data_IF_778705495981
#
_entry.id   IF_778705495981
#
_cell.length_a   1.000
_cell.length_b   1.000
_cell.length_c   1.000
_cell.angle_alpha   90.00
_cell.angle_beta   90.00
_cell.angle_gamma   90.00
#
_symmetry.space_group_name_H-M   'P 1'
#
loop_
_entity.id
_entity.type
_entity.pdbx_description
1 polymer ?
#
# COMPACT_ATOMS: atom_id res chain seq x y z
N UNK A 1 -20.42 -7.18 9.49
CA UNK A 1 -18.61 -7.66 9.59
C UNK A 1 -17.96 -6.44 10.49
N UNK A 2 -16.95 -6.90 11.46
CA UNK A 2 -15.57 -6.56 11.61
C UNK A 2 -14.85 -6.33 11.75
N UNK A 3 -14.21 -5.47 11.05
CA UNK A 3 -12.66 -5.76 10.32
C UNK A 3 -11.55 -5.78 11.91
N UNK A 4 -10.91 -7.22 11.70
CA UNK A 4 -10.18 -7.35 12.94
C UNK A 4 -8.81 -7.05 12.23
N UNK A 5 -8.56 -6.19 13.28
CA UNK A 5 -7.14 -5.21 13.01
C UNK A 5 -5.76 -6.43 13.46
N UNK A 6 -5.10 -6.95 12.70
CA UNK A 6 -3.22 -7.51 12.97
C UNK A 6 -2.35 -6.71 13.45
N UNK A 7 -1.92 -7.22 14.50
CA UNK A 7 -0.49 -6.31 15.21
C UNK A 7 0.68 -5.75 14.33
N UNK A 8 0.12 -6.20 12.97
CA UNK A 8 1.05 -5.08 11.66
C UNK A 8 0.38 -4.01 11.88
N UNK A 9 -0.88 -3.30 12.23
CA UNK A 9 -1.70 -2.32 11.80
C UNK A 9 -1.16 -1.24 12.82
N UNK A 10 -0.21 -1.41 14.12
CA UNK A 10 0.31 -0.28 14.87
C UNK A 10 1.05 0.33 13.82
N UNK A 11 1.41 1.86 14.39
CA UNK A 11 1.41 2.78 13.57
C UNK A 11 3.46 2.65 13.55
N UNK A 12 4.21 1.74 14.84
CA UNK A 12 5.49 1.68 15.14
C UNK A 12 5.52 0.01 14.29
N UNK A 13 4.80 -0.88 13.78
CA UNK A 13 4.91 -2.04 12.98
C UNK A 13 5.24 -1.42 11.62
N UNK A 14 3.87 -0.52 11.41
CA UNK A 14 3.83 0.23 10.13
C UNK A 14 5.61 0.78 9.79
N UNK A 15 5.46 1.85 10.56
CA UNK A 15 6.93 2.61 10.55
C UNK A 15 9.02 1.43 10.59
N UNK A 16 8.33 0.48 11.16
CA UNK A 16 9.49 -0.69 10.84
C UNK A 16 9.39 -1.21 9.93
N UNK A 17 8.32 -1.73 9.10
CA UNK A 17 8.57 -1.71 7.91
C UNK A 17 8.74 -1.28 6.85
N UNK A 18 8.05 -0.15 7.03
CA UNK A 18 8.42 1.23 5.50
C UNK A 18 10.59 1.27 5.94
N UNK A 19 10.63 1.84 7.08
CA UNK A 19 12.23 1.39 6.65
C UNK A 19 12.66 0.34 6.23
N UNK A 20 12.51 -0.75 6.66
CA UNK A 20 13.27 -1.95 5.49
C UNK A 20 12.78 -1.84 4.31
N UNK A 21 11.93 -1.28 4.06
CA UNK A 21 11.59 -1.22 2.31
C UNK A 21 12.57 0.13 1.31
N UNK A 22 13.06 0.78 2.78
CA UNK A 22 13.27 2.14 2.18
C UNK A 22 14.72 1.57 1.89
N UNK A 23 15.50 1.15 2.90
CA UNK A 23 16.85 0.14 2.82
C UNK A 23 16.84 -0.50 1.11
N UNK A 24 15.86 -1.75 1.15
CA UNK A 24 15.57 -2.17 -0.23
C UNK A 24 15.47 -1.85 -1.21
N UNK A 25 14.47 -0.27 -1.32
CA UNK A 25 15.01 0.12 -2.39
C UNK A 25 15.55 1.09 -2.74
N UNK A 26 16.33 1.89 -2.02
CA UNK A 26 17.09 2.87 -1.77
C UNK A 26 17.61 2.63 -3.45
N UNK A 27 18.79 1.64 -3.65
CA UNK A 27 19.68 1.18 -4.67
C UNK A 27 19.16 1.47 -5.79
N UNK A 28 18.16 0.75 -5.66
CA UNK A 28 17.28 0.50 -6.85
C UNK A 28 16.98 1.58 -7.63
N UNK A 29 16.47 2.36 -6.94
CA UNK A 29 15.55 4.03 -7.38
C UNK A 29 16.71 4.74 -7.75
N UNK A 30 17.93 4.89 -7.45
CA UNK A 30 19.27 6.02 -7.92
C UNK A 30 20.13 5.09 -8.92
N UNK A 31 19.64 3.68 -9.40
CA UNK A 31 20.15 3.18 -10.43
C UNK A 31 20.30 4.08 -11.79
N UNK A 32 20.80 3.25 -12.87
CA UNK A 32 20.28 3.74 -14.28
C UNK A 32 18.54 2.70 -14.77
N UNK A 33 18.50 2.06 -13.91
CA UNK A 33 17.35 0.74 -14.05
C UNK A 33 16.20 1.98 -13.27
N UNK A 34 16.40 2.52 -12.08
CA UNK A 34 15.31 3.36 -11.13
C UNK A 34 14.35 3.52 -12.12
N UNK A 35 13.91 4.60 -13.47
CA UNK A 35 13.01 4.79 -14.15
C UNK A 35 11.77 3.47 -14.23
N UNK A 36 12.48 2.63 -14.37
CA UNK A 36 12.04 1.17 -14.64
C UNK A 36 11.25 0.47 -13.64
N UNK A 37 11.91 0.21 -12.69
CA UNK A 37 11.66 -0.12 -11.24
C UNK A 37 10.75 0.72 -10.57
N UNK A 38 10.29 2.23 -10.71
CA UNK A 38 9.42 2.80 -10.58
C UNK A 38 7.86 2.85 -10.84
N UNK A 39 7.84 2.80 -11.96
CA UNK A 39 6.99 2.22 -12.95
C UNK A 39 6.40 0.11 -12.78
N UNK A 40 7.22 -0.43 -12.35
CA UNK A 40 6.81 -1.57 -12.35
C UNK A 40 6.56 -1.14 -10.83
N UNK A 41 7.21 -0.51 -9.66
CA UNK A 41 6.11 -0.34 -8.19
C UNK A 41 5.00 0.15 -9.02
N UNK A 42 4.69 1.09 -9.57
CA UNK A 42 3.12 1.79 -9.47
C UNK A 42 2.45 0.91 -9.91
N UNK A 43 2.30 0.37 -11.17
CA UNK A 43 1.61 -0.97 -11.91
C UNK A 43 1.48 -2.02 -10.37
N UNK A 44 2.30 -2.70 -9.35
CA UNK A 44 2.02 -3.38 -8.64
C UNK A 44 1.23 -2.81 -7.61
N UNK A 45 1.69 -1.97 -7.11
CA UNK A 45 0.91 -1.20 -6.00
C UNK A 45 -0.34 -1.02 -6.11
N UNK A 46 -0.73 -0.53 -7.28
CA UNK A 46 -2.10 -0.28 -8.27
C UNK A 46 -3.09 -1.19 -8.23
N UNK A 47 -2.11 -2.91 -8.71
CA UNK A 47 -2.98 -3.69 -8.51
C UNK A 47 -3.40 -4.63 -7.13
N UNK A 48 -2.13 -4.21 -6.38
CA UNK A 48 -2.26 -4.80 -4.91
C UNK A 48 -3.58 -3.93 -4.10
N UNK A 49 -3.92 -2.66 -3.85
CA UNK A 49 -4.77 -2.01 -3.81
C UNK A 49 -5.92 -2.33 -4.50
N UNK A 50 -5.99 -2.80 -5.36
CA UNK A 50 -7.63 -3.08 -5.91
C UNK A 50 -8.15 -4.36 -5.61
N UNK A 51 -6.38 -5.40 -5.51
CA UNK A 51 -7.00 -7.00 -5.07
C UNK A 51 -7.68 -6.53 -3.33
N UNK A 52 -6.84 -6.36 -2.78
CA UNK A 52 -7.27 -6.04 -1.00
C UNK A 52 -8.66 -5.50 -1.15
N UNK A 53 -8.99 -4.63 -1.62
CA UNK A 53 -10.81 -3.67 -2.00
C UNK A 53 -11.12 -4.61 -2.02
N UNK A 54 -11.07 -5.21 -3.55
CA UNK A 54 -12.09 -6.46 -3.78
C UNK A 54 -12.38 -7.30 -2.80
N UNK A 55 -11.51 -7.85 -1.71
CA UNK A 55 -11.00 -8.95 -0.95
C UNK A 55 -11.99 -8.71 0.36
N UNK A 56 -11.42 -7.24 0.57
CA UNK A 56 -12.15 -6.66 1.65
C UNK A 56 -14.03 -6.67 1.52
N UNK A 57 -14.41 -6.15 0.51
CA UNK A 57 -15.68 -6.15 0.09
C UNK A 57 -16.46 -7.26 0.25
N UNK A 58 -15.56 -8.74 -0.87
CA UNK A 58 -16.48 -9.80 -0.43
C UNK A 58 -16.39 -10.55 0.67
N UNK A 59 -15.55 -10.44 1.84
CA UNK A 59 -15.69 -10.58 3.11
C UNK A 59 -16.77 -9.72 3.34
N UNK A 60 -17.55 -9.15 3.07
CA UNK A 60 -18.11 -8.41 3.46
C UNK A 60 -18.40 -7.41 4.55
N UNK A 61 -17.02 -6.29 4.70
CA UNK A 61 -16.59 -5.43 5.56
C UNK A 61 -17.18 -4.09 5.35
N UNK A 62 -18.19 -3.87 4.28
CA UNK A 62 -19.09 -3.04 3.55
C UNK A 62 -20.63 -2.78 4.70
N UNK A 63 -20.83 -4.27 4.63
CA UNK A 63 -21.83 -4.48 5.34
C UNK A 63 -22.01 -3.55 6.92
N UNK A 64 -20.99 -3.25 7.43
CA UNK A 64 -21.22 -2.81 8.66
C UNK A 64 -20.63 -0.95 8.35
N UNK A 65 -21.22 -0.17 8.74
CA UNK A 65 -20.83 1.28 8.68
C UNK A 65 -19.39 1.39 9.00
N UNK A 66 -19.09 0.92 10.48
CA UNK A 66 -18.32 1.39 11.20
C UNK A 66 -16.84 0.81 10.28
N UNK A 67 -17.14 -0.09 9.91
CA UNK A 67 -16.17 -0.94 9.15
C UNK A 67 -15.76 -0.44 7.58
N UNK A 68 -16.82 -0.33 6.84
CA UNK A 68 -16.88 0.17 5.72
C UNK A 68 -16.06 1.75 5.77
N UNK A 69 -16.23 2.48 6.65
CA UNK A 69 -16.09 3.69 7.34
C UNK A 69 -14.12 3.74 7.21
N UNK A 70 -13.93 2.50 8.32
CA UNK A 70 -12.47 2.51 8.13
C UNK A 70 -11.72 1.97 6.66
N UNK A 71 -12.21 1.23 6.52
CA UNK A 71 -12.08 1.05 4.85
C UNK A 71 -11.53 1.77 3.87
N UNK A 72 -12.77 2.66 3.76
CA UNK A 72 -12.75 4.14 3.14
C UNK A 72 -11.63 4.64 3.48
N UNK A 73 -11.08 4.98 4.94
CA UNK A 73 -10.21 5.62 5.03
C UNK A 73 -8.70 5.10 4.66
N UNK A 74 -8.84 3.56 5.17
CA UNK A 74 -7.15 3.04 4.69
C UNK A 74 -7.13 3.37 2.67
N UNK A 75 -8.26 3.32 1.79
CA UNK A 75 -8.28 3.10 0.52
C UNK A 75 -7.77 4.73 0.03
N UNK A 76 -7.99 6.03 0.78
CA UNK A 76 -8.51 7.06 0.34
C UNK A 76 -6.93 7.67 0.98
N UNK A 77 -6.19 7.05 2.29
CA UNK A 77 -5.02 7.25 2.16
C UNK A 77 -4.15 6.59 1.39
N UNK A 78 -4.43 5.36 1.14
CA UNK A 78 -3.50 4.75 -0.25
C UNK A 78 -3.59 5.81 -1.20
N UNK A 79 -4.33 6.28 -1.68
CA UNK A 79 -4.96 6.88 -2.94
C UNK A 79 -3.78 8.03 -2.81
N UNK A 80 -3.76 8.69 -1.68
CA UNK A 80 -3.11 9.67 -1.47
C UNK A 80 -1.69 9.82 -2.41
N UNK A 81 -0.84 8.80 -1.17
CA UNK A 81 0.67 8.34 -1.80
C UNK A 81 0.86 7.59 -2.89
N UNK A 82 -0.30 6.60 -4.17
CA UNK A 82 -0.43 6.47 -5.04
C UNK A 82 -0.30 7.55 -5.67
N UNK A 83 -0.77 8.54 -6.01
CA UNK A 83 -1.02 9.95 -6.41
C UNK A 83 0.52 10.46 -6.86
N UNK A 84 1.07 10.73 -5.32
CA UNK A 84 2.68 10.83 -5.39
C UNK A 84 3.68 10.53 -6.42
N UNK A 85 3.14 9.13 -6.21
CA UNK A 85 4.13 8.34 -6.92
C UNK A 85 3.51 8.06 -8.48
N UNK A 86 2.28 8.02 -8.70
CA UNK A 86 1.88 8.68 -10.14
C UNK A 86 2.04 9.89 -10.85
N UNK A 87 2.72 10.98 -9.91
CA UNK A 87 3.17 12.43 -10.51
C UNK A 87 4.83 11.90 -11.08
N UNK A 88 5.51 11.15 -10.03
CA UNK A 88 6.90 10.71 -10.46
C UNK A 88 6.68 9.55 -11.88
N UNK A 89 6.17 9.16 -11.76
CA UNK A 89 5.43 8.28 -13.14
C UNK A 89 5.74 9.06 -14.20
N UNK A 90 4.46 10.04 -13.84
CA UNK A 90 4.43 11.19 -15.50
C UNK A 90 6.01 11.80 -15.56
N UNK A 91 6.05 12.59 -14.48
CA UNK A 91 7.41 13.07 -14.57
C UNK A 91 8.60 12.50 -15.26
N UNK A 92 8.25 10.88 -15.30
CA UNK A 92 9.84 9.97 -15.68
C UNK A 92 9.24 9.68 -17.92
N UNK A 93 7.81 9.91 -17.38
CA UNK A 93 7.65 9.70 -18.77
C UNK A 93 7.49 11.01 -19.83
N UNK A 94 7.54 12.20 -19.22
CA UNK A 94 7.68 13.29 -19.95
C UNK A 94 9.20 13.67 -19.94
N UNK A 95 10.34 12.51 -19.58
CA UNK A 95 11.70 12.90 -19.83
C UNK A 95 12.34 13.98 -18.60
N UNK A 96 11.33 13.99 -17.48
CA UNK A 96 11.99 14.93 -16.52
C UNK A 96 12.29 14.35 -15.48
N UNK A 97 13.24 14.99 -14.56
CA UNK A 97 13.96 14.17 -13.36
C UNK A 97 12.84 14.08 -12.44
N UNK A 98 12.90 13.22 -11.87
CA UNK A 98 11.94 12.44 -10.91
C UNK A 98 12.89 12.90 -9.63
N UNK A 99 11.68 12.84 -8.04
CA UNK A 99 12.49 12.97 -6.97
C UNK A 99 12.28 11.65 -6.46
N UNK A 100 13.31 11.56 -6.18
CA UNK A 100 14.20 9.52 -5.65
C UNK A 100 13.63 9.48 -3.90
N UNK A 101 13.60 10.99 -3.43
CA UNK A 101 13.01 10.73 -2.25
C UNK A 101 11.37 10.82 -1.80
N UNK A 102 10.70 11.57 -2.88
CA UNK A 102 9.33 11.04 -2.94
C UNK A 102 8.83 9.97 -3.26
N UNK A 103 9.53 9.05 -4.74
CA UNK A 103 9.00 7.99 -4.85
C UNK A 103 9.90 7.09 -3.37
N UNK A 104 10.78 7.01 -3.06
CA UNK A 104 11.15 5.75 -2.11
C UNK A 104 10.13 5.86 -0.79
N UNK A 105 9.48 7.40 -0.88
CA UNK A 105 8.74 7.58 0.98
C UNK A 105 7.10 6.58 0.25
N UNK A 106 6.85 7.32 -1.14
CA UNK A 106 5.54 6.45 -1.25
C UNK A 106 5.89 4.94 -1.51
N UNK A 107 6.41 4.45 -1.89
CA UNK A 107 6.34 2.87 -2.29
C UNK A 107 6.60 2.60 -0.72
N UNK A 108 7.54 2.86 -0.39
CA UNK A 108 8.03 2.50 1.12
C UNK A 108 6.54 2.21 2.04
N UNK A 109 5.81 3.57 2.14
CA UNK A 109 4.30 3.65 2.82
C UNK A 109 3.94 2.37 2.59
N UNK A 110 3.32 2.61 1.32
CA UNK A 110 2.48 2.16 0.68
C UNK A 110 2.59 0.22 0.74
N UNK A 111 3.70 0.19 0.48
CA UNK A 111 4.21 -1.37 1.15
C UNK A 111 3.71 -2.00 2.17
N UNK A 112 4.24 -1.16 3.00
CA UNK A 112 3.96 -1.28 4.57
C UNK A 112 2.43 -1.17 4.77
N UNK A 113 1.78 -0.79 4.32
CA UNK A 113 0.07 -0.44 4.65
C UNK A 113 -0.41 -1.33 4.18
N UNK A 114 -0.82 -1.73 2.47
CA UNK A 114 -0.58 -2.73 1.95
C UNK A 114 -0.64 -4.08 3.00
N UNK A 115 0.39 -4.08 3.14
CA UNK A 115 1.05 -5.79 4.29
C UNK A 115 0.06 -5.99 4.88
N UNK A 116 0.34 -4.66 5.77
CA UNK A 116 -0.98 -4.73 7.25
C UNK A 116 -2.22 -5.06 7.28
N UNK A 117 -2.57 -4.48 5.89
CA UNK A 117 -3.85 -4.43 5.47
C UNK A 117 -4.24 -5.67 4.72
N UNK A 118 -3.65 -6.25 4.29
CA UNK A 118 -3.49 -8.15 3.81
C UNK A 118 -3.69 -8.73 4.85
N UNK A 119 -2.56 -8.79 6.00
CA UNK A 119 -2.66 -9.38 6.98
C UNK A 119 -4.36 -9.70 8.12
N UNK A 120 -4.26 -8.12 8.21
CA UNK A 120 -5.80 -7.86 8.64
C UNK A 120 -6.71 -8.55 8.02
N UNK A 121 -6.94 -8.90 6.60
CA UNK A 121 -8.04 -9.31 5.79
C UNK A 121 -7.85 -10.91 6.00
N UNK A 122 -6.47 -11.29 5.78
CA UNK A 122 -6.27 -12.74 6.55
C UNK A 122 -6.42 -13.23 7.53
N UNK A 123 -6.33 -12.80 8.69
CA UNK A 123 -6.90 -12.94 9.85
C UNK A 123 -8.42 -12.88 10.27
N UNK A 124 -9.03 -11.39 9.51
CA UNK A 124 -10.52 -11.90 9.30
C UNK A 124 -11.01 -12.74 8.85
N UNK A 125 -10.20 -13.06 7.70
CA UNK A 125 -11.15 -14.32 7.26
C UNK A 125 -10.93 -15.76 8.30
N UNK A 126 -9.90 -15.87 8.11
CA UNK A 126 -9.93 -17.25 9.73
C UNK A 126 -10.74 -17.14 11.06
N UNK A 127 -10.93 -15.55 11.15
CA UNK A 127 -11.98 -15.65 12.22
C UNK A 127 -13.08 -16.18 11.56
N UNK A 128 -13.79 -16.18 10.55
CA UNK A 128 -15.01 -16.20 9.99
C UNK A 128 -15.24 -17.90 9.58
N UNK A 129 -14.27 -18.45 9.56
CA UNK A 129 -13.37 -20.33 9.34
C UNK A 129 -13.61 -20.61 10.58
N UNK A 130 -13.58 -20.47 11.69
CA UNK A 130 -13.79 -20.73 12.77
C UNK A 130 -14.53 -20.33 14.00
N UNK A 131 -16.04 -19.93 13.07
CA UNK A 131 -17.28 -19.61 14.19
C UNK A 131 -18.02 -20.16 13.12
#
# INVERSE_FOLDING_TARGET
MKLIKSMLDTPEAKASRASVNISACSDKITDDNGPIFVRECYENLGRKMTTLTKEAIILGINTDPESWKELNFCRDTWMIWFRVLGKCVEDIDNDQAFNPVQVLTAIAWLESELFGFEETLKDTKRSMESG
#
